data_IF_827811272892
#
_entry.id   IF_827811272892
#
_cell.length_a   1.000
_cell.length_b   1.000
_cell.length_c   1.000
_cell.angle_alpha   90.00
_cell.angle_beta   90.00
_cell.angle_gamma   90.00
#
_symmetry.space_group_name_H-M   'P 1'
#
loop_
_entity.id
_entity.type
_entity.pdbx_description
1 polymer ?
#
# COMPACT_ATOMS: atom_id res chain seq x y z
N UNK A 1 9.47 16.49 14.11
CA UNK A 1 8.16 16.60 13.67
C UNK A 1 6.53 15.69 14.25
N UNK A 2 6.05 16.58 14.86
CA UNK A 2 5.81 17.89 15.27
C UNK A 2 4.88 17.95 16.62
N UNK A 3 4.47 19.07 17.19
CA UNK A 3 4.44 19.25 18.43
C UNK A 3 2.63 19.31 18.00
N UNK A 4 2.07 19.20 16.91
CA UNK A 4 0.48 19.45 16.66
C UNK A 4 -0.29 18.53 16.72
N UNK A 5 -1.23 19.17 18.30
CA UNK A 5 -2.62 18.76 18.67
C UNK A 5 -3.21 17.73 17.75
N UNK A 6 -3.65 17.76 16.07
CA UNK A 6 -4.27 17.00 15.31
C UNK A 6 -2.88 16.64 14.50
N UNK A 7 -2.74 15.12 14.26
CA UNK A 7 -2.03 13.83 13.80
C UNK A 7 -2.11 13.94 12.51
N UNK A 8 -1.33 13.88 11.39
CA UNK A 8 -2.08 13.89 10.23
C UNK A 8 -2.32 12.30 9.75
N UNK A 9 -3.49 11.64 9.46
CA UNK A 9 -3.07 10.22 9.48
C UNK A 9 -3.18 10.11 7.91
N UNK A 10 -2.43 8.63 8.21
CA UNK A 10 -2.08 7.98 6.42
C UNK A 10 -3.58 6.90 6.36
N UNK A 11 -3.84 7.01 5.46
CA UNK A 11 -5.16 5.43 5.19
C UNK A 11 -4.90 5.05 3.86
N UNK A 12 -4.60 3.44 3.60
CA UNK A 12 -4.51 2.56 2.55
C UNK A 12 -5.60 1.43 2.52
N UNK A 13 -5.80 0.90 1.45
CA UNK A 13 -6.61 0.28 0.96
C UNK A 13 -6.26 -0.62 0.27
N UNK A 14 -6.09 -1.54 0.17
CA UNK A 14 -6.08 -2.78 -1.33
C UNK A 14 -7.74 -3.62 -1.32
N UNK A 15 -8.05 -3.23 -2.44
CA UNK A 15 -9.47 -4.17 -2.90
C UNK A 15 -8.82 -5.38 -3.80
N UNK A 16 -9.40 -6.51 -3.68
CA UNK A 16 -8.88 -7.88 -3.45
C UNK A 16 -10.15 -8.82 -4.38
N UNK A 17 -10.07 -9.48 -5.63
CA UNK A 17 -10.79 -10.25 -5.52
C UNK A 17 -10.18 -11.87 -6.06
N UNK A 18 -11.63 -12.66 -5.73
CA UNK A 18 -11.38 -14.44 -6.32
C UNK A 18 -10.52 -14.81 -5.35
N UNK A 19 -10.57 -15.94 -5.35
CA UNK A 19 -9.51 -16.91 -4.45
C UNK A 19 -8.02 -16.68 -4.53
N UNK A 20 -7.58 -16.32 -5.90
CA UNK A 20 -6.09 -15.90 -5.60
C UNK A 20 -5.91 -14.49 -5.17
N UNK A 21 -7.18 -13.50 -4.37
CA UNK A 21 -6.74 -12.39 -3.99
C UNK A 21 -6.19 -11.49 -4.99
N UNK A 22 -6.43 -11.44 -6.00
CA UNK A 22 -6.15 -10.69 -7.11
C UNK A 22 -6.16 -9.12 -7.07
N UNK A 23 -5.18 -8.39 -6.55
CA UNK A 23 -5.62 -6.69 -6.70
C UNK A 23 -6.12 -5.91 -7.93
N UNK A 24 -7.11 -5.53 -7.72
CA UNK A 24 -8.16 -4.56 -8.51
C UNK A 24 -8.14 -3.27 -8.16
N UNK A 25 -8.05 -3.35 -7.12
CA UNK A 25 -7.63 -1.11 -6.28
C UNK A 25 -6.66 -1.50 -5.01
N UNK A 26 -6.30 -0.13 -5.28
CA UNK A 26 -5.35 0.24 -4.95
C UNK A 26 -5.27 1.84 -4.29
N UNK A 27 -5.65 1.90 -3.18
CA UNK A 27 -6.08 3.09 -2.61
C UNK A 27 -5.46 3.61 -1.36
N UNK A 28 -4.48 4.89 -1.31
CA UNK A 28 -3.96 5.45 -0.26
C UNK A 28 -3.91 7.20 -0.19
N UNK A 29 -4.34 7.48 1.10
CA UNK A 29 -4.29 8.84 1.51
C UNK A 29 -3.34 9.47 2.47
N UNK A 30 -2.43 9.98 2.47
CA UNK A 30 -1.16 10.42 3.27
C UNK A 30 -0.28 10.78 2.35
N UNK A 31 0.96 11.08 3.18
CA UNK A 31 2.24 11.64 2.78
C UNK A 31 2.90 10.68 2.04
N UNK A 32 3.44 11.10 1.19
CA UNK A 32 4.39 10.29 -0.08
C UNK A 32 3.63 9.13 -0.51
N UNK A 33 2.03 9.69 -0.99
CA UNK A 33 1.52 8.60 -1.49
C UNK A 33 1.65 9.00 -3.31
N UNK A 34 1.71 10.35 -3.37
CA UNK A 34 2.36 10.36 -4.71
C UNK A 34 3.56 9.84 -5.39
N UNK A 35 4.58 9.41 -4.65
CA UNK A 35 5.61 8.52 -5.39
C UNK A 35 5.36 7.47 -5.14
N UNK A 36 5.01 6.73 -4.06
CA UNK A 36 4.80 5.11 -3.86
C UNK A 36 3.87 4.69 -4.88
N UNK A 37 2.96 5.47 -4.87
CA UNK A 37 1.69 4.36 -6.49
C UNK A 37 1.96 4.51 -7.57
N UNK A 38 2.96 5.29 -7.77
CA UNK A 38 3.46 4.87 -8.85
C UNK A 38 4.70 3.48 -9.38
N UNK A 39 5.03 2.84 -7.98
CA UNK A 39 5.29 1.53 -7.67
C UNK A 39 4.34 0.55 -8.03
N UNK A 40 3.55 1.06 -7.04
CA UNK A 40 2.24 -0.10 -6.96
C UNK A 40 1.50 -0.49 -8.07
N UNK A 41 1.35 0.77 -9.32
CA UNK A 41 0.21 0.86 -10.14
C UNK A 41 0.88 -0.22 -11.46
N UNK A 42 2.70 -0.36 -11.77
CA UNK A 42 2.96 -1.56 -12.36
C UNK A 42 2.89 -2.79 -11.32
N UNK A 43 2.58 -2.64 -10.16
CA UNK A 43 2.45 -4.57 -9.82
C UNK A 43 1.28 -4.88 -10.09
N UNK A 44 -0.28 -4.02 -10.20
CA UNK A 44 -1.56 -4.42 -10.29
C UNK A 44 -1.49 -4.63 -11.98
N UNK A 45 -0.76 -3.66 -12.87
CA UNK A 45 -0.79 -3.80 -14.15
C UNK A 45 0.08 -5.11 -14.40
N UNK A 46 0.74 -5.82 -14.23
CA UNK A 46 1.08 -7.03 -13.94
C UNK A 46 0.03 -8.07 -13.79
N UNK A 47 -1.02 -7.80 -12.67
CA UNK A 47 -1.81 -8.98 -12.04
C UNK A 47 -1.76 -9.23 -10.46
N UNK A 48 -0.69 -8.60 -9.87
CA UNK A 48 -0.31 -8.79 -9.12
C UNK A 48 -1.58 -9.28 -8.04
N UNK A 49 -1.35 -10.31 -7.23
CA UNK A 49 -2.38 -10.67 -5.70
C UNK A 49 -1.64 -10.20 -4.16
N UNK A 50 -2.50 -10.22 -3.45
CA UNK A 50 -2.34 -10.11 -2.18
C UNK A 50 -0.90 -10.99 -1.88
N UNK A 51 -0.82 -11.97 -2.48
CA UNK A 51 0.30 -13.35 -1.79
C UNK A 51 1.49 -12.36 -2.56
N UNK A 52 1.45 -11.91 -4.10
CA UNK A 52 2.50 -10.91 -4.25
C UNK A 52 3.26 -9.92 -3.09
N UNK A 53 2.42 -9.03 -2.45
CA UNK A 53 2.63 -8.39 -1.92
C UNK A 53 3.27 -8.48 -0.58
N UNK A 54 2.70 -9.78 0.23
CA UNK A 54 2.81 -10.57 1.47
C UNK A 54 4.40 -11.25 1.02
N UNK A 55 4.92 -11.25 -0.03
CA UNK A 55 5.85 -12.29 -0.56
C UNK A 55 7.01 -10.92 -0.35
N UNK A 56 6.60 -9.91 -0.37
CA UNK A 56 7.41 -8.77 -0.70
C UNK A 56 8.12 -8.16 0.94
N UNK A 57 9.18 -8.35 0.91
CA UNK A 57 9.99 -7.11 2.41
C UNK A 57 9.84 -5.99 2.76
N UNK A 58 9.38 -5.57 3.29
CA UNK A 58 8.84 -4.75 3.93
C UNK A 58 9.85 -3.60 4.38
N UNK A 59 10.54 -2.39 3.36
CA UNK A 59 11.36 -1.27 3.43
C UNK A 59 11.10 -0.20 4.92
N UNK A 60 11.74 -0.44 6.04
CA UNK A 60 11.79 0.12 7.14
C UNK A 60 12.32 1.45 7.33
N UNK A 61 12.06 2.55 7.67
CA UNK A 61 10.79 3.08 8.11
C UNK A 61 10.10 3.76 7.14
N UNK A 62 9.01 3.54 6.31
CA UNK A 62 8.20 4.44 5.62
C UNK A 62 6.99 3.85 5.22
N UNK A 63 5.80 4.71 5.26
CA UNK A 63 4.31 4.48 5.37
C UNK A 63 4.08 3.53 4.06
N UNK A 64 5.03 3.50 3.21
CA UNK A 64 4.30 2.35 1.52
C UNK A 64 5.03 0.66 2.58
N UNK A 65 5.59 0.52 3.47
CA UNK A 65 5.60 -0.73 3.94
C UNK A 65 4.40 -1.31 4.13
N UNK A 66 3.13 -0.20 4.68
CA UNK A 66 1.54 -0.83 5.59
C UNK A 66 0.84 -1.54 4.06
N UNK A 67 1.46 -1.29 2.77
CA UNK A 67 0.98 -1.86 1.74
C UNK A 67 1.27 -3.17 1.83
N UNK A 68 2.12 -3.56 2.25
CA UNK A 68 3.06 -5.02 2.03
C UNK A 68 2.99 -6.06 3.06
N UNK A 69 2.22 -5.40 4.36
CA UNK A 69 2.20 -6.14 5.79
C UNK A 69 0.88 -6.39 6.11
N UNK A 70 -0.22 -5.80 5.34
CA UNK A 70 -1.76 -5.67 5.74
C UNK A 70 -2.37 -7.08 6.07
N UNK A 71 -2.98 -7.37 6.84
CA UNK A 71 -3.58 -8.67 6.79
C UNK A 71 -5.11 -8.15 7.05
#
# INVERSE_FOLDING_TARGET
YSFVKHKVKTYMKLIVVGKDEKIVGCHAMGKGVDEMMQGFAVALKMGATKKDFDDTIAIHPVSAEEMVTMK
#
